data_IF_257666663988
#
_entry.id   IF_257666663988
#
_cell.length_a   1.000
_cell.length_b   1.000
_cell.length_c   1.000
_cell.angle_alpha   90.00
_cell.angle_beta   90.00
_cell.angle_gamma   90.00
#
_symmetry.space_group_name_H-M   'P 1'
#
loop_
_entity.id
_entity.type
_entity.pdbx_description
1 polymer ?
#
# COMPACT_ATOMS: atom_id res chain seq x y z
N UNK A 1 5.14 8.65 13.62
CA UNK A 1 6.96 8.69 13.04
C UNK A 1 7.13 10.06 13.07
N UNK A 2 8.51 10.16 13.80
CA UNK A 2 8.84 11.29 14.43
C UNK A 2 10.36 11.82 14.03
N UNK A 3 10.62 11.01 12.81
CA UNK A 3 11.45 11.35 11.91
C UNK A 3 11.54 12.33 10.88
N UNK A 4 12.80 13.17 10.31
CA UNK A 4 12.29 14.57 9.23
C UNK A 4 12.45 13.76 8.10
N UNK A 5 12.94 12.17 7.51
CA UNK A 5 13.01 11.58 6.50
C UNK A 5 12.55 10.55 6.23
N UNK A 6 11.94 10.30 4.69
CA UNK A 6 11.31 9.06 4.82
C UNK A 6 11.61 7.70 5.31
N UNK A 7 10.41 7.27 5.94
CA UNK A 7 11.17 5.65 6.59
C UNK A 7 10.27 5.09 5.66
N UNK A 8 11.48 4.07 5.37
CA UNK A 8 11.23 3.15 4.44
C UNK A 8 11.14 1.95 5.10
N UNK A 9 10.31 0.77 5.40
CA UNK A 9 10.38 -0.25 5.87
C UNK A 9 10.25 -1.83 4.59
N UNK A 10 11.46 -2.29 4.75
CA UNK A 10 10.84 -3.50 3.74
C UNK A 10 10.44 -4.78 4.26
N UNK A 11 9.62 -5.47 3.65
CA UNK A 11 9.89 -6.71 3.87
C UNK A 11 9.23 -7.95 3.19
N UNK A 12 9.72 -9.04 3.27
CA UNK A 12 9.68 -10.19 2.09
C UNK A 12 8.26 -11.16 2.26
N UNK A 13 8.97 -11.48 3.40
CA UNK A 13 6.79 -12.38 4.02
C UNK A 13 6.47 -11.27 4.73
N UNK A 14 5.08 -10.92 5.11
CA UNK A 14 4.44 -10.15 5.69
C UNK A 14 4.71 -9.77 7.01
N UNK A 15 5.66 -9.27 7.67
CA UNK A 15 5.74 -8.96 8.55
C UNK A 15 4.71 -8.80 9.82
N UNK A 16 5.37 -10.16 10.81
CA UNK A 16 4.57 -9.90 11.59
C UNK A 16 5.14 -8.90 12.90
N UNK A 17 5.84 -7.74 12.67
CA UNK A 17 6.10 -6.41 13.39
C UNK A 17 4.99 -5.35 12.72
N UNK A 18 3.93 -5.13 14.13
CA UNK A 18 2.80 -4.16 13.93
C UNK A 18 3.63 -2.49 13.25
N UNK A 19 3.98 -2.26 12.04
CA UNK A 19 4.51 -1.11 11.66
C UNK A 19 2.98 -0.44 11.18
N UNK A 20 2.37 0.33 12.67
CA UNK A 20 1.29 1.18 12.45
C UNK A 20 1.61 2.64 11.64
N UNK A 21 1.92 2.49 10.56
CA UNK A 21 1.78 3.97 9.48
C UNK A 21 0.54 4.46 8.66
N UNK A 22 -0.10 4.88 9.73
CA UNK A 22 -1.08 5.79 9.88
C UNK A 22 -0.70 7.05 8.55
N UNK A 23 0.64 7.08 8.38
CA UNK A 23 0.68 8.47 7.83
C UNK A 23 1.54 7.37 5.92
N UNK A 24 1.37 6.45 5.85
CA UNK A 24 2.16 5.70 4.99
C UNK A 24 0.96 6.35 3.29
N UNK A 25 2.07 6.87 2.60
CA UNK A 25 1.71 7.63 1.52
C UNK A 25 2.40 6.98 0.07
N UNK A 26 2.90 5.65 0.35
CA UNK A 26 3.47 4.95 -0.86
C UNK A 26 3.65 3.31 -0.57
N UNK A 27 3.13 2.39 -1.37
CA UNK A 27 3.20 0.90 -1.26
C UNK A 27 4.19 0.27 -2.15
N UNK A 28 5.00 -0.07 -1.85
CA UNK A 28 5.93 -0.67 -2.80
C UNK A 28 5.42 -2.26 -3.61
N UNK A 29 5.40 -2.67 -4.59
CA UNK A 29 5.27 -4.22 -4.58
C UNK A 29 6.25 -4.58 -5.66
N UNK A 30 7.63 -5.18 -5.15
CA UNK A 30 8.39 -5.72 -6.06
C UNK A 30 8.83 -7.43 -5.94
N UNK A 31 7.41 -8.04 -5.69
CA UNK A 31 7.12 -9.62 -5.59
C UNK A 31 5.95 -10.12 -6.02
N UNK A 32 6.14 -11.53 -6.66
CA UNK A 32 5.37 -12.10 -7.05
C UNK A 32 3.81 -12.44 -6.01
N UNK A 33 2.79 -11.80 -5.94
CA UNK A 33 1.79 -11.78 -5.26
C UNK A 33 0.61 -12.87 -5.84
N UNK A 34 0.63 -14.16 -5.44
CA UNK A 34 -0.24 -15.27 -5.80
C UNK A 34 -1.80 -14.99 -4.81
N UNK A 35 -2.17 -14.45 -4.41
CA UNK A 35 -3.25 -14.08 -3.15
C UNK A 35 -3.86 -12.95 -3.84
N UNK A 36 -5.15 -13.09 -3.48
CA UNK A 36 -5.58 -12.12 -3.53
C UNK A 36 -5.81 -11.06 -2.03
N UNK A 37 -5.79 -11.73 -1.25
CA UNK A 37 -6.19 -11.81 0.19
C UNK A 37 -4.87 -10.89 1.10
N UNK A 38 -3.73 -11.95 0.47
CA UNK A 38 -2.43 -11.26 0.50
C UNK A 38 -1.85 -9.93 -0.01
N UNK A 39 -2.66 -9.92 -1.34
CA UNK A 39 -2.56 -8.10 -1.86
C UNK A 39 -3.60 -7.13 -1.27
N UNK A 40 -4.51 -7.77 -0.84
CA UNK A 40 -5.31 -6.47 -0.08
C UNK A 40 -4.87 -6.34 1.19
N UNK A 41 -4.35 -7.35 2.09
CA UNK A 41 -3.41 -7.04 3.05
C UNK A 41 -2.18 -5.99 3.17
N UNK A 42 -1.69 -6.02 2.50
CA UNK A 42 -0.39 -5.28 1.91
C UNK A 42 -0.97 -3.74 1.83
N UNK A 43 -2.09 -3.86 0.68
CA UNK A 43 -2.52 -2.23 0.10
C UNK A 43 -3.40 -1.49 1.26
N UNK A 44 -3.91 -2.55 2.02
CA UNK A 44 -4.86 -1.92 3.28
C UNK A 44 -3.92 -1.28 4.13
N UNK A 45 -2.82 -1.37 3.97
CA UNK A 45 -1.58 -0.44 5.03
C UNK A 45 -1.44 0.88 4.54
N UNK A 46 -1.99 1.27 3.20
CA UNK A 46 -2.01 2.72 2.71
C UNK A 46 -3.31 3.37 2.71
N UNK A 47 -4.47 2.77 2.92
CA UNK A 47 -5.78 2.96 2.79
C UNK A 47 -6.20 3.85 4.18
N UNK A 48 -5.30 3.77 4.91
CA UNK A 48 -5.97 5.18 6.26
C UNK A 48 -5.56 6.43 6.06
N UNK A 49 -6.92 7.25 6.06
CA UNK A 49 -6.52 8.57 6.26
C UNK A 49 -6.29 9.61 7.30
N UNK A 50 -5.47 10.68 7.41
CA UNK A 50 -5.03 11.29 8.76
C UNK A 50 -4.75 12.43 8.03
N UNK A 51 -5.99 13.43 7.82
CA UNK A 51 -6.03 15.43 7.59
C UNK A 51 -5.14 16.05 8.60
N UNK A 52 -4.84 15.16 9.48
CA UNK A 52 -3.84 15.99 10.39
C UNK A 52 -2.74 16.42 9.91
N UNK A 53 -2.13 15.27 8.94
CA UNK A 53 -0.78 14.75 8.89
C UNK A 53 -0.73 15.35 6.84
N UNK A 54 -2.27 15.44 6.39
CA UNK A 54 -2.29 15.97 4.78
C UNK A 54 -2.34 14.54 4.24
N UNK A 55 -2.76 13.21 4.99
CA UNK A 55 -3.02 12.26 4.15
C UNK A 55 -4.07 12.17 4.15
N UNK A 56 -4.12 12.66 2.78
CA UNK A 56 -5.81 12.16 1.84
C UNK A 56 -5.61 10.87 0.89
N UNK A 57 -4.60 10.65 0.19
CA UNK A 57 -4.39 9.52 -0.46
C UNK A 57 -2.88 8.76 -0.25
N UNK A 58 -2.92 7.42 -1.27
CA UNK A 58 -1.34 6.57 -0.84
C UNK A 58 -1.47 6.19 -2.83
N UNK A 59 0.05 5.95 -3.14
CA UNK A 59 0.41 5.29 -4.29
C UNK A 59 0.53 4.05 -3.97
N UNK A 60 0.42 3.34 -5.07
CA UNK A 60 1.10 2.16 -5.29
C UNK A 60 1.79 1.93 -6.57
N UNK A 61 3.12 1.36 -6.04
CA UNK A 61 3.87 1.37 -7.26
C UNK A 61 4.10 -0.02 -7.39
N UNK A 62 3.84 -0.54 -8.79
CA UNK A 62 3.91 -2.13 -8.94
C UNK A 62 5.11 -2.53 -9.82
N UNK A 63 5.52 -3.18 -9.86
CA UNK A 63 7.22 -3.51 -10.42
C UNK A 63 6.67 -4.36 -11.04
N UNK A 64 5.59 -5.82 -10.36
CA UNK A 64 4.95 -7.45 -11.12
C UNK A 64 3.92 -7.00 -11.63
N UNK A 65 3.12 -5.82 -12.01
CA UNK A 65 2.00 -6.22 -12.53
C UNK A 65 1.09 -6.73 -11.58
N UNK A 66 0.83 -7.14 -10.17
CA UNK A 66 0.25 -7.47 -9.27
C UNK A 66 -1.26 -7.17 -9.58
N UNK A 67 -1.13 -5.31 -9.43
CA UNK A 67 -2.55 -4.71 -9.34
C UNK A 67 -3.48 -5.31 -10.59
N UNK A 68 -2.91 -5.71 -11.77
CA UNK A 68 -3.80 -6.23 -12.93
C UNK A 68 -4.87 -7.72 -12.34
N UNK A 69 -4.03 -8.31 -11.95
CA UNK A 69 -4.47 -9.72 -11.66
C UNK A 69 -5.09 -9.80 -10.54
N UNK A 70 -5.54 -8.28 -9.94
CA UNK A 70 -6.54 -8.29 -8.43
C UNK A 70 -7.33 -6.58 -8.21
N UNK A 71 -7.31 -6.24 -9.39
CA UNK A 71 -8.48 -5.18 -9.59
C UNK A 71 -9.65 -5.17 -9.71
N UNK A 72 -10.46 -5.70 -8.42
CA UNK A 72 -11.57 -5.66 -8.45
C UNK A 72 -12.43 -4.34 -7.90
N UNK A 73 -12.99 -4.16 -8.82
CA UNK A 73 -13.38 -2.64 -9.00
C UNK A 73 -14.99 -2.53 -8.17
N UNK A 74 -15.63 -3.66 -7.97
CA UNK A 74 -16.33 -4.01 -6.80
C UNK A 74 -16.15 -3.16 -5.31
N UNK A 75 -15.04 -4.09 -5.57
CA UNK A 75 -14.14 -3.96 -3.86
C UNK A 75 -13.34 -2.84 -3.55
N UNK A 76 -12.76 -2.33 -4.62
CA UNK A 76 -11.49 -1.63 -4.62
C UNK A 76 -11.82 -0.22 -5.48
N UNK A 77 -12.92 0.07 -6.20
CA UNK A 77 -13.50 0.96 -6.92
C UNK A 77 -12.05 1.30 -8.23
N UNK A 78 -12.33 2.57 -8.72
CA UNK A 78 -11.97 2.76 -9.72
C UNK A 78 -10.57 3.60 -9.32
N UNK A 79 -9.26 3.28 -10.00
CA UNK A 79 -8.58 3.95 -9.38
C UNK A 79 -8.67 5.69 -9.85
N UNK A 80 -8.06 6.90 -9.47
CA UNK A 80 -8.31 7.80 -9.57
C UNK A 80 -7.60 8.35 -11.00
N UNK A 81 -6.14 7.92 -10.79
CA UNK A 81 -4.72 8.13 -11.44
C UNK A 81 -4.20 7.06 -11.36
N UNK A 82 -4.00 6.14 -12.95
CA UNK A 82 -3.38 5.34 -13.55
C UNK A 82 -2.00 5.89 -14.27
N UNK A 83 -0.84 6.03 -14.54
CA UNK A 83 0.41 6.38 -15.06
C UNK A 83 1.40 5.36 -15.19
#
# INVERSE_FOLDING_TARGET
PKKAYPVIATTSELMTTGVDAKTCKLVVLDQGIQSMTKFKQIIGRGTRIDDRYGKLWFTILDFKKATELFADERFDGVPERVK
#
